data_IF_730575269825
#
_entry.id   IF_730575269825
#
_cell.length_a   1.000
_cell.length_b   1.000
_cell.length_c   1.000
_cell.angle_alpha   90.00
_cell.angle_beta   90.00
_cell.angle_gamma   90.00
#
_symmetry.space_group_name_H-M   'P 1'
#
loop_
_entity.id
_entity.type
_entity.pdbx_description
1 polymer ?
#
# COMPACT_ATOMS: atom_id res chain seq x y z
N UNK A 1 -4.10 19.05 -30.72
CA UNK A 1 -3.46 17.96 -29.65
C UNK A 1 -1.82 18.96 -29.14
N UNK A 2 -1.84 19.07 -28.09
CA UNK A 2 -0.65 19.59 -27.36
C UNK A 2 0.78 18.43 -27.56
N UNK A 3 1.62 18.97 -28.44
CA UNK A 3 2.69 17.77 -28.43
C UNK A 3 3.72 17.87 -27.29
N UNK A 4 3.71 17.11 -26.21
CA UNK A 4 5.00 16.52 -25.57
C UNK A 4 6.27 17.30 -25.56
N UNK A 5 6.71 18.23 -25.00
CA UNK A 5 8.44 18.86 -25.24
C UNK A 5 8.96 17.52 -24.36
N UNK A 6 8.66 16.29 -23.68
CA UNK A 6 9.55 15.13 -23.42
C UNK A 6 10.38 14.24 -24.79
N UNK A 7 11.40 14.64 -24.72
CA UNK A 7 12.08 13.04 -25.68
C UNK A 7 11.62 11.69 -25.08
N UNK A 8 10.89 11.55 -25.78
CA UNK A 8 10.14 9.74 -25.50
C UNK A 8 11.10 8.84 -26.19
N UNK A 9 11.95 8.92 -27.55
CA UNK A 9 12.96 8.24 -28.16
C UNK A 9 13.99 8.21 -26.72
N UNK A 10 14.60 8.96 -26.05
CA UNK A 10 15.75 9.33 -25.00
C UNK A 10 15.09 8.24 -23.79
N UNK A 11 14.11 8.65 -23.45
CA UNK A 11 13.25 8.03 -22.19
C UNK A 11 13.07 6.42 -22.34
N UNK A 12 12.88 5.63 -23.60
CA UNK A 12 12.31 4.59 -24.29
C UNK A 12 13.61 3.87 -24.08
N UNK A 13 15.01 4.16 -24.59
CA UNK A 13 15.81 3.63 -24.50
C UNK A 13 17.22 3.95 -23.20
N UNK A 14 16.32 4.46 -22.04
CA UNK A 14 16.60 4.90 -21.23
C UNK A 14 16.91 3.25 -20.17
N UNK A 15 17.82 2.53 -19.20
CA UNK A 15 17.79 1.74 -18.75
C UNK A 15 17.86 2.31 -17.50
N UNK A 16 17.23 1.15 -16.19
CA UNK A 16 17.00 1.58 -15.08
C UNK A 16 18.35 2.10 -14.38
N UNK A 17 19.09 1.71 -14.88
CA UNK A 17 21.08 2.90 -14.35
C UNK A 17 21.34 3.75 -14.35
N UNK A 18 20.46 4.20 -15.28
CA UNK A 18 20.37 5.98 -15.60
C UNK A 18 19.48 6.63 -15.21
N UNK A 19 19.28 5.73 -14.13
CA UNK A 19 17.93 6.44 -13.65
C UNK A 19 18.44 7.56 -12.12
N UNK A 20 18.25 9.17 -12.52
CA UNK A 20 18.75 9.47 -10.88
C UNK A 20 18.22 9.38 -9.74
N UNK A 21 18.24 8.87 -8.62
CA UNK A 21 17.71 8.63 -7.43
C UNK A 21 18.30 9.22 -6.46
N UNK A 22 19.02 10.47 -6.98
CA UNK A 22 19.46 11.76 -5.98
C UNK A 22 18.20 12.39 -5.14
N UNK A 23 16.99 12.84 -5.91
CA UNK A 23 16.26 13.59 -5.15
C UNK A 23 15.08 12.57 -4.68
N UNK A 24 15.01 11.24 -4.98
CA UNK A 24 14.17 10.59 -4.15
C UNK A 24 14.51 9.02 -3.80
N UNK A 25 15.02 8.28 -3.01
CA UNK A 25 15.19 6.83 -2.80
C UNK A 25 14.65 6.16 -2.99
N UNK A 26 15.06 4.91 -4.06
CA UNK A 26 14.33 3.88 -4.75
C UNK A 26 13.01 3.24 -3.80
N UNK A 27 12.06 3.14 -3.88
CA UNK A 27 11.20 2.48 -3.01
C UNK A 27 11.70 0.82 -3.20
N UNK A 28 11.98 0.98 -1.89
CA UNK A 28 12.76 -0.36 -1.36
C UNK A 28 11.50 -1.61 -1.08
N UNK A 29 11.69 -2.63 -1.30
CA UNK A 29 10.12 -3.74 -0.71
C UNK A 29 9.77 -3.94 0.67
N UNK A 30 10.59 -3.25 1.79
CA UNK A 30 10.14 -3.02 3.21
C UNK A 30 9.33 -2.19 2.99
N UNK A 31 9.16 -0.67 2.08
CA UNK A 31 9.15 -0.10 2.12
C UNK A 31 7.46 0.01 1.25
N UNK A 32 7.48 -0.99 0.41
CA UNK A 32 6.20 -1.08 -0.35
C UNK A 32 5.65 -2.39 0.73
N UNK A 33 5.91 -3.05 1.69
CA UNK A 33 5.20 -3.63 2.49
C UNK A 33 4.44 -2.70 3.87
N UNK A 34 4.98 -2.23 3.95
CA UNK A 34 4.20 -1.36 4.85
C UNK A 34 3.29 -0.11 4.20
N UNK A 35 3.09 -0.64 2.79
CA UNK A 35 2.19 0.39 1.82
C UNK A 35 0.33 0.01 2.19
N UNK A 36 0.17 0.61 2.79
CA UNK A 36 -1.72 0.11 2.33
C UNK A 36 -2.12 0.59 1.41
N UNK A 37 -2.31 -0.41 0.53
CA UNK A 37 -3.05 -0.15 -0.56
C UNK A 37 -4.52 0.13 -0.75
N UNK A 38 -5.00 1.35 -0.05
CA UNK A 38 -6.66 1.46 -0.23
C UNK A 38 -7.28 1.75 -1.65
N UNK A 39 -7.68 0.50 -2.03
CA UNK A 39 -8.99 0.60 -3.30
C UNK A 39 -10.12 0.81 -2.64
N UNK A 40 -10.50 2.75 -3.37
CA UNK A 40 -11.73 3.10 -2.69
C UNK A 40 -11.41 3.79 -1.42
N UNK A 41 -10.58 4.02 -0.85
CA UNK A 41 -10.82 5.17 0.04
C UNK A 41 -11.64 4.96 1.06
N UNK A 42 -12.15 4.14 1.26
CA UNK A 42 -13.18 3.72 2.48
C UNK A 42 -12.71 4.17 4.11
N UNK A 43 -12.52 4.59 4.72
CA UNK A 43 -11.96 4.41 6.05
C UNK A 43 -12.61 3.15 7.12
N UNK A 44 -11.56 2.59 7.43
CA UNK A 44 -11.87 1.10 8.06
C UNK A 44 -12.86 1.09 9.23
N UNK A 45 -13.90 0.21 8.59
CA UNK A 45 -14.85 0.76 10.25
C UNK A 45 -14.17 0.10 11.33
N UNK A 46 -13.93 0.82 12.42
CA UNK A 46 -13.56 0.49 13.77
C UNK A 46 -14.50 -0.98 14.12
N UNK A 47 -13.69 -1.60 14.44
CA UNK A 47 -13.95 -3.20 15.37
C UNK A 47 -15.46 -3.04 16.44
N UNK A 48 -16.51 -3.17 15.57
CA UNK A 48 -17.49 -3.04 16.55
C UNK A 48 -17.67 -4.18 17.65
N UNK A 49 -17.36 -3.51 19.08
CA UNK A 49 -17.30 -4.17 19.98
C UNK A 49 -18.91 -4.60 20.57
N UNK A 50 -19.33 -5.72 19.87
CA UNK A 50 -20.74 -6.36 20.27
C UNK A 50 -20.61 -7.02 21.51
N UNK A 51 -21.54 -6.88 22.56
CA UNK A 51 -21.16 -7.86 24.19
C UNK A 51 -22.51 -8.69 23.12
N UNK A 52 -22.13 -10.18 23.37
CA UNK A 52 -22.81 -11.15 22.93
C UNK A 52 -23.09 -11.73 24.22
N UNK A 53 -24.46 -12.30 24.92
CA UNK A 53 -24.33 -13.87 26.05
C UNK A 53 -23.37 -14.97 25.37
N UNK A 54 -22.39 -15.45 26.23
CA UNK A 54 -21.81 -16.62 25.61
C UNK A 54 -22.07 -17.72 27.31
N UNK A 55 -22.24 -18.57 26.86
CA UNK A 55 -22.64 -19.59 28.11
C UNK A 55 -21.40 -20.04 28.57
N UNK A 56 -21.12 -20.05 29.97
CA UNK A 56 -20.13 -20.18 30.65
C UNK A 56 -18.99 -21.09 30.77
N UNK A 57 -19.86 -22.87 30.03
CA UNK A 57 -19.44 -23.47 29.74
C UNK A 57 -18.15 -23.67 28.45
N UNK A 58 -18.26 -22.79 27.62
CA UNK A 58 -17.84 -22.05 26.19
C UNK A 58 -16.56 -21.33 26.79
N UNK A 59 -16.94 -20.36 28.04
CA UNK A 59 -15.57 -19.83 28.13
C UNK A 59 -14.58 -20.84 29.48
N UNK A 60 -15.35 -21.70 29.82
CA UNK A 60 -14.23 -22.46 30.50
C UNK A 60 -13.65 -23.72 29.71
N UNK A 61 -14.19 -23.78 28.49
CA UNK A 61 -13.38 -24.43 27.18
C UNK A 61 -11.91 -24.00 26.80
N UNK A 62 -12.25 -22.82 26.59
CA UNK A 62 -11.30 -21.71 26.04
C UNK A 62 -10.26 -20.99 26.88
N UNK A 63 -10.51 -21.33 28.53
CA UNK A 63 -9.33 -21.36 29.30
C UNK A 63 -8.16 -21.62 29.25
#
# INVERSE_FOLDING_TARGET
>A
MKKSQTDWARIDAMTDKDIDFTDCPEITDEMWENGILRKNFKPIPRKNQENFPIDKDIIEFFK
#
